data_IF_293307543458
#
_entry.id   IF_293307543458
#
_cell.length_a   1.000
_cell.length_b   1.000
_cell.length_c   1.000
_cell.angle_alpha   90.00
_cell.angle_beta   90.00
_cell.angle_gamma   90.00
#
_symmetry.space_group_name_H-M   'P 1'
#
loop_
_entity.id
_entity.type
_entity.pdbx_description
1 polymer ?
#
# COMPACT_ATOMS: atom_id res chain seq x y z
N UNK A 1 24.11 3.80 4.80
CA UNK A 1 22.77 4.16 5.21
C UNK A 1 22.71 4.88 6.17
N UNK A 2 21.46 5.45 6.42
CA UNK A 2 21.27 6.51 6.92
C UNK A 2 20.28 5.91 8.49
N UNK A 3 21.25 5.82 9.74
CA UNK A 3 20.55 5.39 10.51
C UNK A 3 19.10 5.64 11.21
N UNK A 4 18.50 6.61 11.10
CA UNK A 4 17.39 7.64 10.70
C UNK A 4 16.40 7.03 10.33
N UNK A 5 16.48 6.54 8.74
CA UNK A 5 15.67 6.17 7.96
C UNK A 5 14.90 4.95 8.34
N UNK A 6 13.67 4.56 8.57
CA UNK A 6 12.75 3.55 9.10
C UNK A 6 11.79 3.38 7.59
N UNK A 7 11.09 2.37 7.77
CA UNK A 7 10.37 1.96 6.65
C UNK A 7 9.09 1.24 7.01
N UNK A 8 7.57 1.93 7.13
CA UNK A 8 6.98 1.22 7.69
C UNK A 8 6.16 0.51 6.67
N UNK A 9 5.71 -0.70 6.35
CA UNK A 9 4.74 -1.61 5.73
C UNK A 9 3.45 -1.18 6.56
N UNK A 10 2.54 -1.29 5.64
CA UNK A 10 0.80 -0.96 6.33
C UNK A 10 0.40 -2.23 5.58
N UNK A 11 0.23 -3.67 6.63
CA UNK A 11 -0.22 -4.90 6.27
C UNK A 11 -1.79 -4.86 6.56
N UNK A 12 -2.72 -4.34 6.39
CA UNK A 12 -4.15 -4.80 6.85
C UNK A 12 -5.19 -4.75 6.46
N UNK A 13 -4.70 -4.75 4.95
CA UNK A 13 -5.79 -4.88 4.00
C UNK A 13 -6.36 -6.43 3.65
N UNK A 14 -7.51 -6.76 3.33
CA UNK A 14 -7.63 -7.95 2.48
C UNK A 14 -7.48 -8.27 1.29
N UNK A 15 -7.95 -7.19 0.65
CA UNK A 15 -7.59 -7.42 -1.04
C UNK A 15 -9.25 -8.54 -1.32
N UNK A 16 -10.40 -8.21 -1.42
CA UNK A 16 -11.17 -9.37 -1.53
C UNK A 16 -11.70 -9.29 -2.97
N UNK A 17 -11.20 -8.43 -3.69
CA UNK A 17 -11.34 -8.39 -5.42
C UNK A 17 -10.64 -9.43 -6.01
N UNK A 18 -9.44 -9.95 -5.06
CA UNK A 18 -8.91 -10.86 -5.61
C UNK A 18 -9.27 -12.41 -5.18
N UNK A 19 -10.64 -12.60 -5.06
CA UNK A 19 -11.31 -14.09 -4.48
C UNK A 19 -11.27 -15.17 -5.65
N UNK A 20 -10.92 -16.00 -5.57
CA UNK A 20 -10.89 -17.21 -4.61
C UNK A 20 -9.61 -16.76 -3.90
N UNK A 21 -8.26 -16.12 -4.50
CA UNK A 21 -7.06 -16.31 -4.12
C UNK A 21 -6.78 -15.63 -2.92
N UNK A 22 -7.39 -14.26 -2.70
CA UNK A 22 -7.26 -13.93 -0.92
C UNK A 22 -8.86 -13.66 -0.63
N UNK A 23 -8.24 -14.16 0.60
CA UNK A 23 -9.04 -14.13 1.50
C UNK A 23 -9.40 -13.73 2.87
N UNK A 24 -10.41 -13.48 4.40
CA UNK A 24 -9.71 -12.91 5.12
C UNK A 24 -9.23 -13.45 6.02
N UNK A 25 -8.30 -14.90 5.61
CA UNK A 25 -7.65 -15.47 6.59
C UNK A 25 -6.31 -15.52 5.65
N UNK A 26 -5.86 -15.56 4.35
CA UNK A 26 -4.71 -15.14 3.41
C UNK A 26 -4.99 -13.85 2.45
N UNK A 27 -4.60 -12.50 3.09
CA UNK A 27 -5.00 -11.57 2.52
C UNK A 27 -4.28 -11.02 1.14
N UNK A 28 -4.02 -10.25 0.23
CA UNK A 28 -3.74 -9.92 -1.02
C UNK A 28 -2.20 -10.07 -0.96
N UNK A 29 -1.96 -9.03 0.15
CA UNK A 29 -0.42 -8.91 0.21
C UNK A 29 0.74 -9.92 0.91
N UNK A 30 0.15 -11.33 1.05
CA UNK A 30 0.71 -12.38 1.36
C UNK A 30 0.61 -13.30 0.11
N UNK A 31 0.02 -13.05 -0.86
CA UNK A 31 -0.08 -14.25 -2.14
C UNK A 31 0.98 -13.76 -3.54
N UNK A 32 1.69 -14.55 -4.04
CA UNK A 32 2.47 -14.22 -5.37
C UNK A 32 1.32 -14.35 -6.19
N UNK A 33 0.72 -13.02 -6.58
CA UNK A 33 0.03 -12.79 -7.43
C UNK A 33 0.69 -13.10 -9.06
N UNK A 34 1.67 -12.77 -8.74
CA UNK A 34 2.47 -12.74 -10.60
C UNK A 34 3.45 -14.38 -10.58
N UNK A 35 3.43 -14.72 -9.56
CA UNK A 35 3.70 -16.21 -9.88
C UNK A 35 5.47 -16.45 -9.91
N UNK A 36 6.09 -15.08 -9.60
CA UNK A 36 7.32 -15.09 -9.39
C UNK A 36 8.32 -16.06 -8.22
N UNK A 37 7.56 -16.25 -7.53
CA UNK A 37 8.14 -17.00 -6.69
C UNK A 37 7.96 -15.94 -5.20
N UNK A 38 7.62 -14.87 -5.12
CA UNK A 38 7.55 -13.62 -4.13
C UNK A 38 6.48 -12.94 -3.96
N UNK A 39 5.71 -13.08 -2.71
CA UNK A 39 4.65 -12.67 -2.02
C UNK A 39 4.81 -10.99 -2.47
N UNK A 40 3.46 -9.95 -2.47
CA UNK A 40 3.44 -8.39 -3.14
C UNK A 40 4.08 -8.10 -1.41
N UNK A 41 4.11 -8.37 -0.22
CA UNK A 41 4.98 -7.84 1.05
C UNK A 41 6.43 -8.35 1.06
N UNK A 42 6.90 -9.41 0.42
CA UNK A 42 7.93 -9.65 -0.10
C UNK A 42 8.81 -8.67 -0.85
N UNK A 43 7.87 -9.09 -2.30
CA UNK A 43 8.20 -7.72 -3.04
C UNK A 43 8.42 -6.34 -2.64
N UNK A 44 7.34 -5.45 -1.70
CA UNK A 44 7.10 -4.56 -1.06
C UNK A 44 9.00 -4.39 -0.30
N UNK A 45 8.85 -5.25 0.38
CA UNK A 45 10.46 -5.59 1.67
C UNK A 45 11.51 -5.16 0.33
N UNK A 46 11.73 -6.23 -0.12
CA UNK A 46 12.55 -6.16 -1.22
C UNK A 46 13.02 -4.97 -1.99
N UNK A 47 12.12 -3.78 -2.21
CA UNK A 47 12.84 -2.92 -2.86
C UNK A 47 13.39 -1.79 -1.98
N UNK A 48 13.15 -1.74 -0.51
CA UNK A 48 14.16 -1.10 0.22
C UNK A 48 15.04 -1.45 0.76
N UNK A 49 15.38 -2.85 0.06
CA UNK A 49 17.19 -3.53 0.83
C UNK A 49 17.87 -2.61 -0.18
N UNK A 50 18.91 -2.56 0.81
CA UNK A 50 20.29 -1.76 0.88
C UNK A 50 19.84 -0.16 1.03
N UNK A 51 18.65 0.21 0.98
CA UNK A 51 18.38 1.73 1.85
C UNK A 51 18.24 2.03 3.32
N UNK A 52 17.54 1.18 3.64
CA UNK A 52 16.89 0.79 4.75
C UNK A 52 17.07 -0.77 5.37
N UNK A 53 17.96 -0.55 6.85
CA UNK A 53 18.45 -1.87 7.04
C UNK A 53 17.55 -2.65 8.48
N UNK A 54 17.19 -3.68 8.22
CA UNK A 54 16.52 -4.60 8.24
C UNK A 54 15.50 -4.15 10.03
N UNK A 55 16.81 -3.56 10.86
CA UNK A 55 16.26 -3.23 11.97
C UNK A 55 15.69 -2.02 12.06
N UNK A 56 15.33 -1.15 11.30
CA UNK A 56 14.67 -0.08 10.88
C UNK A 56 13.20 -0.17 10.26
N UNK A 57 12.91 -1.46 9.83
CA UNK A 57 11.54 -2.22 8.80
C UNK A 57 10.80 -2.31 9.92
N UNK A 58 9.63 -1.42 9.81
CA UNK A 58 8.33 -2.04 11.02
C UNK A 58 7.28 -2.47 9.91
N UNK A 59 6.19 -3.48 10.59
CA UNK A 59 5.46 -4.15 9.72
C UNK A 59 3.81 -3.82 10.66
N UNK A 60 2.80 -2.66 10.39
CA UNK A 60 1.37 -2.90 11.05
C UNK A 60 0.94 -3.78 10.56
N UNK A 61 -0.11 -4.79 11.10
CA UNK A 61 -0.74 -5.72 10.48
C UNK A 61 -2.03 -6.18 11.92
N UNK A 62 -3.13 -6.71 11.30
CA UNK A 62 -3.78 -7.54 12.42
C UNK A 62 -3.08 -8.61 13.26
N UNK A 63 -3.35 -8.83 14.58
CA UNK A 63 -2.87 -10.13 14.76
C UNK A 63 -2.92 -11.02 14.59
N UNK A 64 -3.97 -11.32 13.87
CA UNK A 64 -4.27 -12.55 12.78
C UNK A 64 -3.40 -13.06 11.79
N UNK A 65 -2.36 -12.09 11.68
CA UNK A 65 -1.58 -12.20 10.48
C UNK A 65 0.30 -12.00 10.74
N UNK A 66 0.27 -12.33 12.47
CA UNK A 66 1.57 -12.07 12.94
C UNK A 66 2.26 -13.12 12.63
N UNK A 67 2.15 -14.38 12.68
CA UNK A 67 2.63 -15.30 11.82
C UNK A 67 3.48 -15.60 11.05
N UNK A 68 1.94 -15.10 9.72
CA UNK A 68 2.44 -14.90 8.21
C UNK A 68 3.21 -13.96 7.86
N UNK A 69 3.24 -12.83 8.39
CA UNK A 69 4.61 -12.18 8.12
C UNK A 69 5.79 -12.00 8.75
N UNK A 70 5.68 -12.89 10.04
CA UNK A 70 7.02 -12.98 10.45
C UNK A 70 8.19 -14.78 9.79
N UNK A 71 7.21 -14.88 9.20
CA UNK A 71 7.21 -16.32 7.90
C UNK A 71 7.68 -15.92 6.71
N UNK A 72 7.35 -14.87 6.38
CA UNK A 72 7.37 -13.98 4.98
C UNK A 72 8.81 -12.70 4.93
N UNK A 73 8.89 -12.64 5.98
CA UNK A 73 9.72 -11.79 6.02
C UNK A 73 10.77 -11.81 7.64
N UNK A 74 11.53 -12.80 7.25
CA UNK A 74 12.36 -13.66 8.76
C UNK A 74 13.55 -12.45 9.22
N UNK A 75 13.93 -11.37 8.43
CA UNK A 75 15.30 -10.40 8.59
C UNK A 75 14.24 -9.31 9.38
N UNK A 76 13.09 -9.72 9.88
CA UNK A 76 12.37 -8.11 10.55
C UNK A 76 12.60 -8.58 11.71
N UNK A 77 12.78 -8.15 12.68
CA UNK A 77 13.17 -8.01 13.97
C UNK A 77 11.60 -8.33 14.82
N UNK A 78 10.58 -9.87 14.98
CA UNK A 78 9.45 -9.65 15.49
C UNK A 78 9.04 -8.35 16.47
N UNK A 79 9.90 -7.75 17.46
CA UNK A 79 9.05 -6.55 17.88
C UNK A 79 9.01 -5.43 17.00
N UNK A 80 9.03 -5.64 15.67
CA UNK A 80 8.41 -4.42 15.01
C UNK A 80 7.81 -4.81 13.76
N UNK A 81 7.14 -5.83 14.49
CA UNK A 81 5.61 -6.39 13.44
C UNK A 81 4.87 -6.06 14.96
N UNK A 82 4.17 -4.66 14.29
CA UNK A 82 3.12 -4.06 15.95
C UNK A 82 1.65 -4.93 14.88
N UNK A 83 0.69 -5.20 16.13
CA UNK A 83 -0.40 -5.78 15.81
C UNK A 83 -1.79 -4.97 16.41
N UNK A 84 -2.42 -4.44 15.43
CA UNK A 84 -3.52 -4.02 15.90
C UNK A 84 -4.77 -5.08 15.51
N UNK A 85 -5.45 -4.89 17.27
CA UNK A 85 -6.65 -5.67 17.60
C UNK A 85 -7.64 -5.61 16.75
N UNK A 86 -8.15 -4.38 16.21
CA UNK A 86 -9.34 -4.43 15.10
C UNK A 86 -9.01 -3.67 14.30
N UNK A 87 -9.67 -3.30 12.84
CA UNK A 87 -9.55 -2.50 12.22
C UNK A 87 -9.95 -0.78 12.31
N UNK A 88 -9.15 0.23 12.21
CA UNK A 88 -9.21 1.65 12.19
C UNK A 88 -8.65 2.50 11.57
N UNK A 89 -8.84 2.12 9.83
CA UNK A 89 -8.11 2.91 8.96
C UNK A 89 -6.67 3.15 9.31
N UNK A 90 -6.35 4.02 8.05
CA UNK A 90 -4.51 4.37 8.25
C UNK A 90 -3.99 5.09 8.84
N UNK A 91 -5.22 6.69 10.01
CA UNK A 91 -4.50 7.43 10.52
C UNK A 91 -3.91 6.38 12.28
N UNK A 92 -4.75 5.96 12.39
CA UNK A 92 -4.86 5.21 13.75
C UNK A 92 -3.35 4.22 13.62
N UNK A 93 -3.19 3.54 11.98
CA UNK A 93 -2.27 3.04 11.82
C UNK A 93 -1.06 3.32 12.11
N UNK A 94 -0.97 4.37 11.49
CA UNK A 94 0.40 5.30 11.38
C UNK A 94 0.67 6.30 12.66
N UNK A 95 -0.20 6.87 13.14
CA UNK A 95 -0.38 7.06 14.62
C UNK A 95 0.75 5.97 15.82
N UNK A 96 -0.11 4.73 15.62
CA UNK A 96 0.51 3.68 16.42
C UNK A 96 2.30 3.39 16.27
N UNK A 97 2.47 3.63 14.97
CA UNK A 97 4.07 2.96 14.78
C UNK A 97 4.71 4.23 14.88
N UNK A 98 4.00 5.20 14.15
CA UNK A 98 5.17 6.59 14.34
C UNK A 98 4.82 7.17 16.21
N UNK A 99 4.25 7.03 17.09
CA UNK A 99 4.81 7.14 18.64
C UNK A 99 5.44 5.86 18.77
N UNK A 100 5.48 5.05 18.41
CA UNK A 100 6.17 3.57 18.55
C UNK A 100 7.81 3.82 18.59
N UNK A 101 7.99 4.72 16.96
CA UNK A 101 9.13 4.81 16.46
C UNK A 101 9.44 5.96 17.61
N UNK A 102 9.31 7.19 17.56
CA UNK A 102 9.47 8.12 18.49
C UNK A 102 9.90 8.06 19.83
N UNK A 103 9.19 7.18 20.49
CA UNK A 103 9.80 7.17 21.86
C UNK A 103 10.75 6.11 21.88
N UNK A 104 11.70 5.76 20.62
CA UNK A 104 13.13 5.27 20.44
C UNK A 104 13.70 5.97 19.92
N UNK A 105 13.41 6.38 18.63
CA UNK A 105 14.41 7.29 18.05
C UNK A 105 13.73 8.75 17.42
N UNK A 106 13.42 9.76 18.31
CA UNK A 106 12.58 10.79 18.14
C UNK A 106 13.25 11.89 17.17
N UNK A 107 14.72 11.10 16.14
CA UNK A 107 15.27 11.96 14.63
C UNK A 107 14.78 10.86 13.42
N UNK A 108 13.84 10.10 13.96
CA UNK A 108 13.12 8.99 12.69
C UNK A 108 12.79 9.69 11.53
N UNK A 109 12.98 9.55 10.07
CA UNK A 109 12.64 10.35 9.26
C UNK A 109 11.45 8.26 8.55
N UNK A 110 10.68 9.25 8.26
CA UNK A 110 9.53 7.75 7.80
C UNK A 110 9.21 7.60 6.61
N UNK A 111 9.98 6.20 6.18
CA UNK A 111 8.74 5.69 4.81
C UNK A 111 7.63 5.29 5.50
N UNK A 112 6.24 5.26 4.56
CA UNK A 112 4.99 4.33 5.02
C UNK A 112 4.71 4.25 3.47
N UNK A 113 4.37 2.70 3.53
CA UNK A 113 3.95 2.48 1.77
C UNK A 113 2.98 1.20 2.33
N UNK A 114 2.31 1.34 1.62
CA UNK A 114 0.81 -0.33 1.25
C UNK A 114 2.34 -1.45 1.51
N UNK A 115 1.15 -2.61 1.63
CA UNK A 115 1.96 -3.46 1.50
C UNK A 115 1.82 -4.61 0.18
N UNK A 116 1.03 -3.92 -0.75
CA UNK A 116 0.45 -5.19 -1.87
C UNK A 116 0.51 -4.29 -3.42
N UNK A 117 1.23 -3.32 -3.15
CA UNK A 117 1.27 -2.40 -4.68
C UNK A 117 2.90 -2.89 -5.41
N UNK A 118 2.49 -2.77 -6.63
CA UNK A 118 3.54 -2.84 -7.99
C UNK A 118 4.37 -1.96 -8.32
N UNK A 119 6.16 -2.03 -8.21
CA UNK A 119 6.79 -1.35 -8.52
C UNK A 119 7.62 -2.00 -9.70
N UNK A 120 8.12 -1.90 -10.79
CA UNK A 120 8.50 -2.67 -12.07
C UNK A 120 9.65 -1.97 -12.07
N UNK A 121 9.87 -0.44 -11.90
CA UNK A 121 11.55 -0.19 -11.49
C UNK A 121 11.71 0.51 -10.27
N UNK A 122 12.16 -0.55 -9.79
CA UNK A 122 13.12 -0.36 -8.35
C UNK A 122 14.05 0.48 -8.56
N UNK A 123 15.16 0.68 -9.67
CA UNK A 123 16.43 1.78 -9.69
C UNK A 123 15.78 2.95 -9.44
N UNK A 124 14.69 3.26 -10.16
CA UNK A 124 13.76 4.70 -10.47
C UNK A 124 12.93 4.90 -8.96
N UNK A 125 12.78 3.95 -7.98
CA UNK A 125 11.53 3.57 -6.99
C UNK A 125 12.98 4.43 -5.96
N UNK A 126 14.08 3.76 -6.04
CA UNK A 126 14.81 3.81 -4.97
C UNK A 126 15.95 5.21 -5.13
N UNK A 127 15.97 6.26 -6.13
CA UNK A 127 16.28 7.01 -6.28
C UNK A 127 15.47 8.40 -5.94
N UNK A 128 14.23 7.92 -6.05
CA UNK A 128 12.94 8.79 -5.49
C UNK A 128 13.03 8.75 -4.16
N UNK A 129 12.73 8.06 -3.37
CA UNK A 129 12.47 7.04 -2.35
C UNK A 129 13.93 7.77 -1.29
N UNK A 130 14.98 7.82 -2.04
CA UNK A 130 16.26 8.75 -1.05
C UNK A 130 16.25 9.88 -1.31
N UNK A 131 16.29 10.33 -2.48
CA UNK A 131 15.66 11.91 -2.83
C UNK A 131 14.82 12.82 -1.94
N UNK A 132 13.49 11.88 -1.63
CA UNK A 132 12.69 12.32 -0.61
C UNK A 132 13.06 12.33 0.93
N UNK A 133 13.72 11.27 1.18
CA UNK A 133 14.00 11.23 2.67
C UNK A 133 14.93 12.41 3.23
N UNK A 134 16.08 12.88 2.11
CA UNK A 134 17.11 14.01 1.94
C UNK A 134 16.06 14.95 2.49
N UNK A 135 14.85 15.17 1.41
CA UNK A 135 13.85 16.26 1.56
C UNK A 135 13.46 16.41 2.90
N UNK A 136 12.97 15.29 3.72
CA UNK A 136 12.12 15.40 4.77
C UNK A 136 13.16 15.55 6.01
N UNK A 137 14.44 14.99 5.84
CA UNK A 137 15.27 14.86 6.99
C UNK A 137 16.09 16.51 7.59
N UNK A 138 15.76 17.06 6.50
CA UNK A 138 16.07 18.46 6.59
C UNK A 138 14.71 19.86 6.67
N UNK A 139 13.68 19.02 6.64
CA UNK A 139 12.31 20.13 6.91
C UNK A 139 11.68 18.89 7.71
N UNK A 140 10.04 20.07 7.36
CA UNK A 140 8.83 19.70 8.50
C UNK A 140 8.18 19.38 7.63
N UNK A 141 8.19 18.94 5.89
CA UNK A 141 7.58 18.54 4.90
C UNK A 141 6.82 17.51 5.43
N UNK A 142 5.54 17.09 4.72
CA UNK A 142 4.82 15.91 4.21
C UNK A 142 5.01 15.72 3.01
N UNK A 143 5.53 14.51 2.58
CA UNK A 143 6.10 14.30 1.06
C UNK A 143 4.99 12.89 0.67
N UNK A 144 4.43 13.53 -0.50
CA UNK A 144 3.94 11.78 -0.66
C UNK A 144 4.15 12.16 -2.44
N UNK A 145 4.15 10.42 -2.87
CA UNK A 145 4.63 9.95 -4.07
C UNK A 145 2.81 10.31 -5.24
N UNK A 146 3.63 11.21 -6.04
CA UNK A 146 2.32 11.42 -7.05
C UNK A 146 2.56 10.90 -8.32
N UNK A 147 1.72 9.54 -9.56
CA UNK A 147 2.38 9.08 -10.21
C UNK A 147 1.20 9.65 -11.30
N UNK A 148 1.50 9.90 -12.85
CA UNK A 148 0.72 10.76 -13.79
C UNK A 148 -0.13 10.29 -14.02
N UNK A 149 -1.89 10.51 -13.80
CA UNK A 149 -2.87 9.53 -14.31
C UNK A 149 -3.19 9.38 -15.70
N UNK A 150 -2.99 7.92 -16.17
CA UNK A 150 -3.30 7.64 -17.70
C UNK A 150 -5.13 7.57 -17.88
N UNK A 151 -5.38 7.62 -17.10
CA UNK A 151 -7.57 7.00 -16.81
C UNK A 151 -7.91 7.75 -15.65
N UNK A 152 -8.97 7.97 -16.34
CA UNK A 152 -10.08 8.64 -14.69
C UNK A 152 -10.30 7.59 -13.99
N UNK A 153 -9.70 7.24 -13.16
CA UNK A 153 -9.80 6.47 -11.74
C UNK A 153 -10.29 7.12 -10.96
N UNK A 154 -11.60 6.79 -10.40
CA UNK A 154 -12.38 6.47 -8.98
C UNK A 154 -12.04 6.13 -7.68
N UNK A 155 -11.35 5.27 -7.74
CA UNK A 155 -10.56 4.95 -6.70
C UNK A 155 -9.42 5.40 -6.12
N UNK A 156 -8.68 6.13 -6.62
CA UNK A 156 -7.61 6.66 -5.77
C UNK A 156 -7.72 7.97 -5.90
N UNK A 157 -6.75 8.91 -4.63
CA UNK A 157 -6.97 10.38 -4.57
C UNK A 157 -6.26 11.21 -5.58
N UNK A 158 -6.52 12.07 -6.05
CA UNK A 158 -5.40 13.24 -6.87
C UNK A 158 -5.23 14.14 -6.11
N UNK A 159 -4.25 14.50 -6.28
CA UNK A 159 -3.03 15.59 -5.64
C UNK A 159 -2.83 16.50 -7.13
N UNK A 160 -3.36 17.68 -6.94
CA UNK A 160 -2.98 19.35 -7.46
C UNK A 160 -1.79 19.37 -6.74
N UNK A 161 -0.52 19.67 -8.13
CA UNK A 161 0.53 20.57 -7.81
C UNK A 161 0.60 21.81 -8.53
N UNK A 162 1.30 22.59 -7.79
CA UNK A 162 1.97 23.88 -8.72
C UNK A 162 3.63 23.61 -9.18
N UNK A 163 3.37 23.30 -10.51
CA UNK A 163 4.54 23.41 -11.15
C UNK A 163 5.10 24.07 -11.91
N UNK A 164 5.01 25.71 -11.17
CA UNK A 164 5.18 26.81 -11.20
C UNK A 164 6.24 26.59 -10.96
N UNK A 165 6.19 26.59 -8.94
CA UNK A 165 6.90 26.70 -8.06
C UNK A 165 7.94 25.15 -7.40
N UNK A 166 8.99 24.57 -7.98
CA UNK A 166 9.13 23.59 -7.50
C UNK A 166 10.16 24.22 -5.79
N UNK A 167 9.99 23.27 -5.42
CA UNK A 167 10.49 23.33 -3.53
C UNK A 167 12.37 23.92 -4.04
N UNK A 168 12.38 24.95 -3.30
CA UNK A 168 13.72 25.60 -3.25
C UNK A 168 15.21 24.55 -2.83
N UNK A 169 14.50 23.62 -2.13
CA UNK A 169 15.71 22.44 -1.74
C UNK A 169 15.92 21.50 -2.56
N UNK A 170 14.86 20.70 -3.57
CA UNK A 170 14.17 19.99 -4.11
C UNK A 170 13.16 20.44 -5.20
N UNK A 171 14.10 20.48 -6.55
CA UNK A 171 13.72 20.71 -7.48
C UNK A 171 12.67 19.65 -8.52
N UNK A 172 12.67 18.74 -7.86
CA UNK A 172 11.90 17.58 -8.16
C UNK A 172 10.41 17.26 -7.19
N UNK A 173 10.79 18.23 -6.33
CA UNK A 173 9.42 18.15 -5.35
C UNK A 173 8.35 19.66 -5.49
N UNK A 174 7.27 19.56 -5.66
CA UNK A 174 6.16 20.63 -6.00
C UNK A 174 5.43 20.62 -4.45
N UNK A 175 5.11 21.93 -3.99
CA UNK A 175 3.85 22.09 -3.02
C UNK A 175 2.54 21.31 -3.49
N UNK A 176 1.69 20.88 -2.91
CA UNK A 176 0.59 21.04 -3.06
C UNK A 176 -0.94 21.85 -2.92
N UNK A 177 -1.05 22.27 -4.12
CA UNK A 177 -2.57 23.24 -4.05
C UNK A 177 -3.76 22.19 -3.42
N UNK A 178 -4.22 21.11 -3.72
CA UNK A 178 -5.36 20.38 -3.36
C UNK A 178 -4.95 19.39 -3.19
N UNK A 179 -5.20 18.52 -2.29
CA UNK A 179 -5.55 16.95 -2.28
C UNK A 179 -7.38 16.80 -2.65
N UNK A 180 -7.43 15.50 -3.11
CA UNK A 180 -9.09 14.62 -3.31
C UNK A 180 -9.19 13.21 -2.91
N UNK A 181 -9.37 12.99 -1.89
CA UNK A 181 -9.81 11.78 -2.18
C UNK A 181 -10.94 10.93 -3.05
N UNK A 182 -10.78 9.89 -3.93
CA UNK A 182 -11.78 9.14 -4.53
C UNK A 182 -13.05 10.08 -5.08
N UNK A 183 -12.57 11.33 -5.64
CA UNK A 183 -13.64 12.19 -6.99
C UNK A 183 -14.73 11.26 -7.47
N UNK A 184 -15.43 11.95 -8.02
CA UNK A 184 -16.78 11.37 -8.74
C UNK A 184 -15.74 10.87 -10.17
N UNK A 185 -16.63 10.18 -10.87
CA UNK A 185 -16.10 9.96 -13.02
C UNK A 185 -15.93 11.34 -13.48
N UNK A 186 -16.79 12.26 -13.16
CA UNK A 186 -16.90 13.73 -14.16
C UNK A 186 -15.52 14.37 -13.69
N UNK A 187 -15.55 14.70 -12.32
CA UNK A 187 -14.03 15.48 -11.81
C UNK A 187 -13.02 14.57 -12.12
N UNK A 188 -12.34 12.91 -11.99
CA UNK A 188 -11.25 12.50 -12.70
C UNK A 188 -11.04 12.75 -13.82
N UNK A 189 -12.50 12.54 -14.99
CA UNK A 189 -12.40 13.25 -16.49
C UNK A 189 -11.53 14.50 -16.51
N UNK A 190 -11.91 15.59 -15.85
CA UNK A 190 -11.35 16.92 -15.58
C UNK A 190 -10.04 17.08 -15.46
N UNK A 191 -9.79 16.07 -14.24
CA UNK A 191 -8.58 16.39 -13.96
C UNK A 191 -7.16 15.79 -14.92
N UNK A 192 -7.44 14.70 -15.31
CA UNK A 192 -7.01 13.87 -16.63
C UNK A 192 -6.50 14.92 -17.78
N UNK A 193 -7.36 15.94 -17.91
CA UNK A 193 -7.04 16.82 -18.82
C UNK A 193 -5.99 17.82 -18.22
N UNK A 194 -6.03 18.00 -17.41
CA UNK A 194 -4.90 19.35 -16.67
C UNK A 194 -3.58 18.29 -16.35
N UNK A 195 -2.55 18.86 -16.70
CA UNK A 195 -0.97 18.02 -16.23
C UNK A 195 -0.60 18.31 -15.24
N UNK A 196 -1.22 19.03 -13.93
CA UNK A 196 -0.74 19.35 -12.94
C UNK A 196 -1.84 18.12 -11.27
N UNK A 197 -2.31 17.49 -12.12
CA UNK A 197 -2.85 16.33 -11.42
C UNK A 197 -2.39 15.01 -11.40
N UNK A 198 -1.94 14.12 -10.27
CA UNK A 198 -1.16 13.57 -10.34
C UNK A 198 -2.12 11.98 -9.06
N UNK A 199 -1.92 11.04 -8.82
CA UNK A 199 -2.63 9.92 -8.72
C UNK A 199 -1.51 9.77 -6.95
N UNK A 200 -2.60 9.98 -5.91
CA UNK A 200 -1.57 9.46 -4.69
C UNK A 200 -1.35 7.82 -4.45
N UNK A 201 -0.34 7.63 -4.71
CA UNK A 201 0.52 6.62 -4.53
C UNK A 201 -0.01 5.67 -3.41
N UNK A 202 -0.43 6.44 -2.54
CA UNK A 202 -0.34 6.24 -0.89
C UNK A 202 1.17 5.76 -0.02
N UNK A 203 2.40 6.25 -0.49
CA UNK A 203 3.53 6.21 -0.24
C UNK A 203 3.74 7.79 0.10
N UNK A 204 4.22 7.94 1.56
CA UNK A 204 4.18 8.98 2.06
C UNK A 204 5.41 9.16 2.74
N UNK A 205 6.31 10.67 3.05
CA UNK A 205 7.54 10.13 3.69
C UNK A 205 7.75 11.52 4.59
N UNK A 206 8.05 11.74 5.72
CA UNK A 206 8.04 12.50 7.00
C UNK A 206 9.47 12.37 8.03
N UNK A 207 9.28 13.07 8.86
CA UNK A 207 10.17 13.13 9.73
C UNK A 207 9.13 12.78 10.93
N UNK A 208 9.69 11.72 11.99
CA UNK A 208 8.62 11.19 12.83
C UNK A 208 7.73 12.31 13.97
N UNK A 209 8.59 13.76 14.22
CA UNK A 209 7.68 14.69 14.58
C UNK A 209 6.91 15.37 13.62
N UNK A 210 7.16 15.78 12.53
CA UNK A 210 6.44 16.20 11.49
C UNK A 210 5.06 15.57 11.70
N UNK A 211 4.92 14.06 11.80
CA UNK A 211 3.41 13.53 11.12
C UNK A 211 2.50 13.58 12.76
N UNK A 212 3.52 13.39 13.81
CA UNK A 212 3.15 13.38 15.24
C UNK A 212 2.12 14.82 15.79
N UNK A 213 2.93 15.96 15.37
CA UNK A 213 2.67 16.98 15.34
C UNK A 213 1.45 17.13 14.32
N UNK A 214 1.21 17.08 12.85
CA UNK A 214 0.16 16.96 12.32
C UNK A 214 -1.17 16.41 12.84
N UNK A 215 -0.95 15.01 13.31
CA UNK A 215 -1.93 14.26 14.03
C UNK A 215 -2.86 14.99 15.78
N UNK A 216 -1.40 15.66 16.54
CA UNK A 216 -2.10 16.43 17.21
C UNK A 216 -2.70 17.57 16.94
N UNK A 217 -2.48 18.18 15.71
CA UNK A 217 -3.01 19.40 15.42
C UNK A 217 -4.79 18.67 15.10
N UNK A 218 -4.93 17.70 14.03
CA UNK A 218 -5.88 17.51 13.05
C UNK A 218 -6.73 16.44 13.82
N UNK A 219 -6.16 15.29 14.67
CA UNK A 219 -6.43 14.28 15.54
C UNK A 219 -6.13 14.01 16.67
N UNK A 220 -6.85 15.47 17.32
CA UNK A 220 -6.61 15.39 18.68
C UNK A 220 -6.20 14.20 19.95
N UNK A 221 -7.71 13.70 19.80
CA UNK A 221 -8.32 12.30 19.81
C UNK A 221 -7.35 11.21 20.29
N UNK A 222 -6.90 10.56 18.58
CA UNK A 222 -6.05 9.86 18.52
C UNK A 222 -4.57 9.92 19.08
N UNK A 223 -4.21 11.21 18.65
CA UNK A 223 -2.95 11.52 19.23
C UNK A 223 -3.14 11.51 20.61
N UNK A 224 -4.04 11.62 21.79
CA UNK A 224 -3.92 11.23 23.22
C UNK A 224 -3.61 9.89 23.62
N UNK A 225 -4.36 9.07 22.71
CA UNK A 225 -4.21 7.56 22.92
C UNK A 225 -2.91 7.01 22.81
N UNK A 226 -2.34 7.67 21.93
CA UNK A 226 -1.18 6.83 21.41
C UNK A 226 0.09 7.67 22.51
N UNK A 227 -0.36 9.04 22.99
CA UNK A 227 0.70 9.49 24.10
C UNK A 227 0.54 9.55 25.39
N UNK A 228 -0.73 8.71 25.98
CA UNK A 228 -1.08 8.00 27.16
C UNK A 228 -0.17 6.79 26.88
N UNK A 229 0.20 5.93 26.14
CA UNK A 229 0.73 4.89 25.63
C UNK A 229 2.18 4.86 25.67
N UNK A 230 2.78 5.82 25.89
CA UNK A 230 4.51 6.78 25.85
C UNK A 230 5.20 5.35 26.85
N UNK A 231 4.59 5.20 27.97
CA UNK A 231 5.29 4.85 29.47
C UNK A 231 5.18 3.27 28.99
N UNK A 232 4.58 2.40 27.90
CA UNK A 232 4.20 0.79 27.91
C UNK A 232 5.11 0.73 26.78
N UNK A 233 5.42 1.52 25.44
CA UNK A 233 6.18 1.76 24.34
C UNK A 233 7.21 0.20 24.36
N UNK A 234 7.67 -0.76 23.99
CA UNK A 234 8.79 -1.69 24.32
C UNK A 234 8.79 -2.55 25.42
N UNK A 235 7.79 -2.24 26.24
CA UNK A 235 7.71 -3.37 27.28
C UNK A 235 6.28 -4.46 27.22
N UNK A 236 6.47 -5.35 27.81
CA UNK A 236 5.48 -6.61 27.92
C UNK A 236 3.98 -6.63 28.20
N UNK A 237 3.98 -4.95 28.66
CA UNK A 237 2.17 -4.71 28.64
C UNK A 237 2.21 -3.71 27.14
N UNK A 238 2.55 -3.24 26.14
CA UNK A 238 2.30 -2.67 25.01
C UNK A 238 1.31 -3.48 24.64
N UNK A 239 1.36 -4.53 23.71
CA UNK A 239 0.32 -5.34 23.47
C UNK A 239 -0.75 -5.18 23.90
N UNK A 240 -1.08 -5.51 25.57
CA UNK A 240 -2.40 -5.40 26.32
C UNK A 240 -2.62 -4.22 26.56
N UNK A 241 -2.12 -3.26 26.44
CA UNK A 241 -2.53 -1.54 26.45
C UNK A 241 -2.92 -1.35 24.89
N UNK A 242 -2.41 -1.39 23.83
CA UNK A 242 -2.78 -1.40 22.61
C UNK A 242 -4.32 -1.88 22.21
N UNK A 243 -4.44 -3.35 22.90
CA UNK A 243 -5.41 -3.95 22.89
C UNK A 243 -6.72 -3.31 23.37
N UNK A 244 -6.35 -2.59 24.93
CA UNK A 244 -7.96 -1.78 25.33
C UNK A 244 -7.89 -0.51 24.55
N UNK A 245 -6.76 0.11 24.29
CA UNK A 245 -6.96 1.32 23.66
C UNK A 245 -6.90 2.14 22.20
N UNK A 246 -6.47 1.07 21.21
CA UNK A 246 -6.78 1.14 20.01
C UNK A 246 -8.13 1.38 19.68
N UNK A 247 -9.25 0.66 19.98
CA UNK A 247 -10.59 0.00 19.67
C UNK A 247 -10.99 1.65 20.13
N UNK A 248 -10.84 2.58 20.69
CA UNK A 248 -11.48 3.65 20.43
C UNK A 248 -11.07 4.65 19.70
N UNK A 249 -10.47 4.55 19.00
CA UNK A 249 -9.27 5.20 17.79
C UNK A 249 -10.78 5.48 17.04
N UNK A 250 -10.91 6.95 16.28
CA UNK A 250 -11.85 6.75 15.43
C UNK A 250 -11.36 6.34 13.95
N UNK A 251 -12.36 5.38 13.54
CA UNK A 251 -12.31 4.84 12.02
C UNK A 251 -11.88 5.97 11.11
N UNK A 252 -10.96 6.26 11.07
CA UNK A 252 -10.40 7.56 9.61
C UNK A 252 -9.13 7.20 8.75
N UNK A 253 -9.11 7.50 7.41
CA UNK A 253 -7.76 6.89 6.89
C UNK A 253 -6.69 8.45 6.82
N UNK A 254 -5.84 8.22 7.14
CA UNK A 254 -4.37 9.55 6.89
C UNK A 254 -4.72 10.32 5.92
N UNK A 255 -5.36 10.39 4.46
CA UNK A 255 -5.81 11.13 3.37
C UNK A 255 -6.40 11.88 3.89
N UNK A 256 -7.90 11.50 5.02
CA UNK A 256 -8.79 12.62 5.37
C UNK A 256 -8.38 12.97 7.03
N UNK A 257 -7.83 12.74 7.46
CA UNK A 257 -7.14 12.98 8.77
C UNK A 257 -5.93 13.74 8.36
N UNK A 258 -5.35 14.01 7.78
CA UNK A 258 -4.23 15.07 7.49
C UNK A 258 -3.87 14.96 6.06
N UNK A 259 -3.67 14.43 4.92
CA UNK A 259 -3.65 14.98 3.87
C UNK A 259 -4.52 16.14 3.32
N UNK A 260 -5.99 16.34 3.54
CA UNK A 260 -6.65 17.08 3.08
C UNK A 260 -6.75 18.28 3.97
N UNK A 261 -6.05 18.21 4.64
CA UNK A 261 -5.86 19.48 5.89
C UNK A 261 -4.72 20.43 6.77
N UNK A 262 -3.78 19.48 5.88
CA UNK A 262 -2.17 20.39 6.26
C UNK A 262 -1.99 21.02 5.39
N UNK A 263 -1.19 22.21 5.46
CA UNK A 263 -0.45 23.33 4.45
C UNK A 263 0.78 22.92 4.02
N UNK A 264 1.98 22.21 4.59
CA UNK A 264 3.11 21.61 4.50
C UNK A 264 3.16 20.25 3.71
N UNK A 265 2.15 20.61 2.55
CA UNK A 265 2.18 19.17 1.91
C UNK A 265 2.73 19.21 0.61
N UNK A 266 4.04 18.04 -0.04
CA UNK A 266 4.59 18.50 -1.20
C UNK A 266 4.33 16.76 -1.86
N UNK A 267 4.73 16.91 -3.21
CA UNK A 267 4.33 16.25 -3.98
C UNK A 267 5.94 15.34 -4.61
N UNK A 268 6.16 14.46 -4.37
CA UNK A 268 6.76 14.23 -5.76
C UNK A 268 6.50 13.56 -7.00
N UNK A 269 6.23 13.94 -8.24
CA UNK A 269 6.18 13.47 -9.35
C UNK A 269 7.13 12.39 -9.70
N UNK A 270 6.58 10.86 -9.83
CA UNK A 270 7.16 9.74 -10.03
C UNK A 270 6.94 8.84 -11.15
N UNK A 271 7.85 8.24 -12.25
CA UNK A 271 7.40 7.61 -13.11
C UNK A 271 7.95 6.31 -12.49
N UNK A 272 7.72 5.17 -11.99
CA UNK A 272 8.27 3.60 -11.43
C UNK A 272 8.03 2.73 -11.95
N UNK A 273 6.87 2.81 -12.89
CA UNK A 273 5.75 1.41 -12.99
C UNK A 273 5.23 1.23 -11.88
N UNK A 274 4.15 2.18 -11.32
CA UNK A 274 3.51 1.70 -9.88
C UNK A 274 2.15 1.44 -10.48
N UNK A 275 1.60 0.52 -9.41
CA UNK A 275 -0.33 0.05 -9.49
C UNK A 275 -0.16 -0.35 -8.45
N UNK A 276 -1.67 -0.28 -7.94
CA UNK A 276 -2.15 -0.59 -6.39
C UNK A 276 -2.94 -2.26 -6.55
N UNK A 277 -2.70 -2.30 -8.14
CA UNK A 277 -2.96 -3.81 -8.78
C UNK A 277 -4.43 -4.29 -7.89
N UNK A 278 -5.32 -3.22 -8.11
CA UNK A 278 -6.34 -3.60 -7.44
C UNK A 278 -7.46 -4.72 -7.81
N UNK A 279 -7.00 -4.85 -8.63
CA UNK A 279 -8.63 -6.49 -9.48
C UNK A 279 -7.56 -7.14 -10.66
N UNK A 280 -8.20 -8.44 -10.49
CA UNK A 280 -7.82 -9.01 -11.70
C UNK A 280 -7.54 -8.62 -13.64
N UNK A 281 -8.46 -7.03 -13.90
CA UNK A 281 -7.92 -6.71 -15.05
C UNK A 281 -6.85 -5.95 -15.29
N UNK A 282 -6.78 -5.44 -13.80
CA UNK A 282 -5.35 -4.46 -13.51
C UNK A 282 -3.92 -5.61 -13.21
N UNK A 283 -4.57 -6.55 -12.67
CA UNK A 283 -2.92 -7.96 -12.83
C UNK A 283 -3.54 -8.03 -14.39
N UNK A 284 -4.11 -8.63 -15.35
CA UNK A 284 -4.21 -8.61 -16.30
C UNK A 284 -3.30 -7.73 -17.21
N UNK A 285 -2.98 -6.34 -17.25
CA UNK A 285 -2.56 -5.16 -17.66
C UNK A 285 -1.04 -5.37 -17.83
N UNK A 286 -0.56 -5.87 -16.33
CA UNK A 286 0.46 -5.68 -15.29
C UNK A 286 1.38 -6.68 -16.17
N UNK A 287 0.58 -8.07 -16.14
CA UNK A 287 1.39 -9.45 -16.06
C UNK A 287 1.61 -9.60 -17.27
N UNK A 288 2.84 -10.44 -17.32
CA UNK A 288 2.81 -11.31 -19.18
C UNK A 288 1.85 -12.26 -19.36
N UNK A 289 1.42 -11.86 -20.68
CA UNK A 289 0.77 -12.73 -21.49
C UNK A 289 0.69 -13.53 -22.72
N UNK A 290 0.72 -14.54 -23.02
CA UNK A 290 0.80 -15.28 -24.05
C UNK A 290 0.33 -14.66 -25.30
N UNK A 291 0.58 -15.33 -26.65
CA UNK A 291 -0.24 -14.78 -27.91
C UNK A 291 -1.12 -14.23 -27.94
N UNK A 292 -2.10 -14.94 -27.15
CA UNK A 292 -3.79 -15.07 -27.75
C UNK A 292 -3.77 -13.87 -26.42
N UNK A 293 -3.24 -13.23 -25.68
CA UNK A 293 -3.18 -12.12 -24.78
C UNK A 293 -4.39 -13.07 -23.33
N UNK A 294 -3.76 -14.12 -22.92
CA UNK A 294 -3.86 -14.99 -21.86
C UNK A 294 -2.98 -14.89 -20.75
N UNK A 295 -2.73 -14.59 -19.26
CA UNK A 295 -2.21 -14.18 -18.35
C UNK A 295 -2.41 -15.39 -17.58
N UNK A 296 -1.17 -16.28 -17.67
CA UNK A 296 -1.69 -17.86 -17.05
C UNK A 296 -0.78 -18.30 -15.80
N UNK A 297 -1.26 -18.41 -14.67
CA UNK A 297 -0.46 -18.67 -13.69
C UNK A 297 -0.73 -20.49 -12.90
N UNK A 298 -0.11 -21.03 -13.08
CA UNK A 298 -0.05 -22.48 -13.03
C UNK A 298 0.56 -23.37 -13.97
N UNK A 299 1.12 -24.17 -13.52
CA UNK A 299 1.71 -25.52 -14.21
C UNK A 299 1.09 -26.28 -14.99
N UNK A 300 0.27 -26.82 -14.97
CA UNK A 300 -0.79 -27.77 -15.35
C UNK A 300 -1.68 -27.27 -15.95
N UNK A 301 -1.74 -26.17 -16.74
CA UNK A 301 -2.71 -25.61 -17.57
C UNK A 301 -2.93 -25.43 -18.82
N UNK A 302 -3.73 -25.63 -19.87
CA UNK A 302 -3.66 -25.73 -21.05
C UNK A 302 -5.15 -25.21 -21.44
N UNK A 303 -5.02 -24.67 -22.77
CA UNK A 303 -5.64 -23.30 -23.21
C UNK A 303 -5.56 -23.71 -24.81
N UNK A 304 -7.38 -23.88 -24.96
CA UNK A 304 -8.16 -24.29 -26.50
C UNK A 304 -8.53 -22.98 -27.32
N UNK A 305 -8.23 -22.09 -28.15
CA UNK A 305 -9.00 -20.63 -28.69
C UNK A 305 -9.86 -20.38 -27.29
N UNK A 306 -8.38 -19.97 -26.70
CA UNK A 306 -9.31 -18.91 -24.60
C UNK A 306 -8.39 -17.56 -25.92
N UNK A 307 -8.83 -16.84 -24.98
CA UNK A 307 -8.04 -15.24 -25.58
C UNK A 307 -8.77 -14.41 -24.19
N UNK A 308 -8.04 -13.66 -24.33
CA UNK A 308 -7.89 -11.77 -23.17
C UNK A 308 -8.53 -12.99 -21.72
N UNK A 309 -7.55 -14.01 -21.40
CA UNK A 309 -8.33 -14.31 -20.08
C UNK A 309 -7.19 -14.41 -18.82
N UNK A 310 -7.68 -14.40 -17.72
CA UNK A 310 -6.92 -14.40 -16.10
C UNK A 310 -6.69 -16.00 -15.73
N UNK A 311 -5.84 -16.84 -16.05
CA UNK A 311 -6.41 -18.15 -15.01
C UNK A 311 -5.12 -18.29 -14.18
N UNK A 312 -5.73 -18.29 -13.29
CA UNK A 312 -4.47 -18.49 -11.89
C UNK A 312 -5.16 -20.12 -11.19
N UNK A 313 -4.17 -20.37 -11.45
CA UNK A 313 -4.34 -22.31 -10.11
C UNK A 313 -4.05 -22.59 -9.28
N UNK A 314 -4.05 -23.93 -8.76
CA UNK A 314 -2.63 -24.23 -8.16
C UNK A 314 -1.98 -25.26 -8.75
N UNK A 315 -0.89 -25.51 -8.22
CA UNK A 315 0.15 -26.44 -8.86
C UNK A 315 -0.37 -28.06 -9.39
N UNK A 316 -1.38 -28.39 -8.08
CA UNK A 316 -2.02 -29.62 -8.25
C UNK A 316 -2.49 -29.93 -8.78
N UNK A 317 -3.63 -29.17 -9.59
CA UNK A 317 -4.70 -29.47 -10.99
C UNK A 317 -3.99 -29.04 -12.14
N UNK A 318 -4.68 -30.22 -12.80
CA UNK A 318 -4.14 -29.85 -14.22
C UNK A 318 -5.92 -29.28 -14.55
N UNK A 319 -5.81 -28.30 -15.45
CA UNK A 319 -7.09 -27.29 -15.64
C UNK A 319 -6.54 -27.31 -17.58
N UNK A 320 -7.84 -27.36 -17.63
CA UNK A 320 -7.96 -27.25 -19.42
C UNK A 320 -8.68 -26.71 -19.94
N UNK A 321 -9.15 -25.23 -20.59
CA UNK A 321 -9.98 -24.52 -20.83
C UNK A 321 -10.09 -24.32 -22.23
N UNK A 322 -11.06 -24.16 -23.18
CA UNK A 322 -11.43 -24.57 -24.51
C UNK A 322 -12.68 -23.10 -25.10
N UNK A 323 -12.31 -22.37 -25.51
CA UNK A 323 -13.24 -21.25 -25.88
C UNK A 323 -13.84 -20.31 -24.85
N UNK A 324 -13.11 -19.84 -24.20
CA UNK A 324 -13.11 -18.47 -23.53
C UNK A 324 -12.83 -17.46 -23.89
N UNK A 325 -13.13 -16.08 -24.00
CA UNK A 325 -12.76 -14.59 -24.42
C UNK A 325 -12.80 -13.99 -22.86
N UNK A 326 -12.19 -13.45 -22.51
CA UNK A 326 -12.20 -12.42 -21.38
C UNK A 326 -12.68 -12.88 -20.11
N UNK A 327 -12.40 -13.95 -19.60
CA UNK A 327 -12.47 -14.57 -18.58
C UNK A 327 -11.19 -14.42 -17.11
N UNK A 328 -11.95 -14.68 -16.10
CA UNK A 328 -11.16 -14.87 -14.92
C UNK A 328 -11.53 -16.62 -14.64
N UNK A 329 -10.45 -17.26 -14.78
CA UNK A 329 -10.65 -18.45 -14.29
C UNK A 329 -9.54 -18.93 -13.12
N UNK A 330 -10.16 -18.59 -11.55
CA UNK A 330 -9.22 -18.44 -10.19
C UNK A 330 -9.99 -19.45 -9.89
N UNK A 331 -8.82 -20.44 -9.20
CA UNK A 331 -9.18 -21.83 -8.26
C UNK A 331 -7.65 -21.65 -7.37
N UNK A 332 -8.60 -21.97 -5.66
CA UNK A 332 -7.92 -21.99 -4.77
C UNK A 332 -8.69 -22.62 -4.14
N UNK A 333 -8.44 -23.64 -2.83
CA UNK A 333 -8.75 -24.25 -1.61
C UNK A 333 -9.97 -24.56 -2.19
N UNK A 334 -10.03 -25.66 -2.75
CA UNK A 334 -11.44 -26.26 -3.52
C UNK A 334 -12.43 -25.11 -4.20
N UNK A 335 -12.34 -23.95 -4.23
CA UNK A 335 -13.38 -23.07 -5.05
C UNK A 335 -12.83 -22.55 -6.32
N UNK A 336 -13.49 -22.90 -7.31
CA UNK A 336 -13.03 -22.25 -8.29
C UNK A 336 -13.83 -21.32 -8.94
N UNK A 337 -13.45 -19.93 -9.38
CA UNK A 337 -14.44 -18.74 -9.70
C UNK A 337 -13.86 -18.86 -11.00
N UNK A 338 -14.98 -18.71 -12.25
CA UNK A 338 -15.44 -18.12 -13.68
C UNK A 338 -15.71 -17.09 -14.00
N UNK A 339 -15.91 -16.06 -14.21
CA UNK A 339 -16.64 -15.16 -14.47
C UNK A 339 -15.79 -14.27 -15.57
N UNK A 340 -17.18 -12.95 -16.12
CA UNK A 340 -16.03 -12.54 -16.73
C UNK A 340 -15.31 -10.98 -16.50
N UNK A 341 -14.24 -11.00 -16.92
CA UNK A 341 -12.94 -9.79 -16.65
C UNK A 341 -13.83 -8.51 -16.84
N UNK A 342 -14.66 -7.98 -17.31
CA UNK A 342 -15.51 -6.84 -16.98
C UNK A 342 -16.53 -7.18 -16.01
N UNK A 343 -16.85 -7.83 -15.21
CA UNK A 343 -17.90 -8.13 -14.32
C UNK A 343 -16.95 -8.30 -12.83
N UNK A 344 -16.04 -8.28 -13.00
CA UNK A 344 -14.62 -8.61 -11.87
C UNK A 344 -14.97 -7.45 -10.26
N UNK A 345 -16.06 -6.31 -10.75
CA UNK A 345 -16.38 -6.00 -9.53
C UNK A 345 -17.54 -6.31 -8.55
N UNK A 346 -18.23 -7.53 -9.59
CA UNK A 346 -18.86 -8.16 -8.28
C UNK A 346 -18.54 -9.48 -7.99
N UNK A 347 -17.45 -9.35 -7.71
CA UNK A 347 -16.29 -10.65 -7.17
C UNK A 347 -16.66 -10.52 -5.58
N UNK A 348 -17.28 -9.48 -4.84
CA UNK A 348 -17.90 -8.92 -3.60
C UNK A 348 -18.64 -9.78 -3.45
N UNK A 349 -19.67 -10.11 -4.10
CA UNK A 349 -20.71 -10.14 -4.11
C UNK A 349 -20.79 -11.73 -4.13
N UNK A 350 -19.89 -12.44 -5.10
CA UNK A 350 -20.12 -13.62 -5.80
C UNK A 350 -19.19 -14.36 -4.22
N UNK A 351 -18.37 -13.90 -3.44
CA UNK A 351 -17.97 -13.94 -2.03
C UNK A 351 -18.87 -14.13 -1.21
N UNK A 352 -19.91 -13.46 -1.08
CA UNK A 352 -20.65 -13.18 0.34
C UNK A 352 -20.87 -14.12 0.35
N UNK A 353 -20.60 -15.38 0.74
CA UNK A 353 -21.59 -16.41 1.46
C UNK A 353 -21.65 -16.15 3.14
#
# INVERSE_FOLDING_TARGET
MNLNNNLVIMAGGVGSRFWPMSTTEYPKQFIDVFGTGRTFIQMTYDRFKGLIAPENVWVVTSQKYADIVAEQLPDIPRGNILLEPCRRNTAPCIAYVSWRIKAQNPKANLVITPADHLVTDVVEFQRVITSALNFTSETDAIVTLGMAPTRPETGYGYIQADLQEPSLRNKEIYRVDSFKEKPDYATAVQYLKKRDFFWNSGIFIWNVSTIVNSLRIYEPDISKIFEDLLPYYGTEKEQSMIDEQFPKCESISIDYAVMERADEIFVFPADFGWSDVGTWGSLHTLAPVDKEGNNVIGENVKLYETKNCVVHTTEEKRVVIQGLDGYIVAEKNNTLLICKLEEEQRIKEFSAE
#
